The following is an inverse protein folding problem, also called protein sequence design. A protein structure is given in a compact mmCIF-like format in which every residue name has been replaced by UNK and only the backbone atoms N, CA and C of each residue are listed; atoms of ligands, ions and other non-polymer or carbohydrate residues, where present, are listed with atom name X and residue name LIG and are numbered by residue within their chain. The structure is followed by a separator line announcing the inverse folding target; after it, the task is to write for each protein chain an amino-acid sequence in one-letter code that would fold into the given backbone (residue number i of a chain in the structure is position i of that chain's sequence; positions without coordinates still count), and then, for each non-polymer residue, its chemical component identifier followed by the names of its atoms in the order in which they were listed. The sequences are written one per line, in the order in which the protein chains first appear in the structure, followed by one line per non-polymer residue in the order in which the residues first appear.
data_IF_252310698717
#
_entry.id   IF_252310698717
#
_cell.length_a   1.000
_cell.length_b   1.000
_cell.length_c   1.000
_cell.angle_alpha   90.00
_cell.angle_beta   90.00
_cell.angle_gamma   90.00
#
_symmetry.space_group_name_H-M   'P 1'
#
loop_
_entity.id
_entity.type
_entity.pdbx_description
1 polymer ?
#
# COMPACT_ATOMS: atom_id res chain seq x y z
N UNK A 1 40.67 12.30 31.40
CA UNK A 1 39.15 11.11 30.65
C UNK A 1 39.55 10.76 29.00
N UNK A 2 39.82 9.87 29.25
CA UNK A 2 40.07 9.01 27.42
C UNK A 2 38.78 8.63 26.61
N UNK A 3 38.14 9.21 25.87
CA UNK A 3 37.29 9.42 25.14
C UNK A 3 37.46 7.86 23.67
N UNK A 4 36.57 6.50 24.54
CA UNK A 4 36.72 6.18 23.61
C UNK A 4 35.89 5.98 22.42
N UNK A 5 36.48 6.17 21.07
CA UNK A 5 36.41 5.61 19.85
C UNK A 5 35.54 4.51 19.50
N UNK A 6 34.46 4.31 19.91
CA UNK A 6 33.12 3.35 19.81
C UNK A 6 32.75 3.35 17.91
N UNK A 7 33.35 2.24 17.62
CA UNK A 7 32.58 1.93 16.24
C UNK A 7 31.36 1.52 15.67
N UNK A 8 30.98 2.94 15.54
CA UNK A 8 29.43 3.82 15.69
C UNK A 8 28.88 2.81 14.03
N UNK A 9 29.50 2.61 13.15
CA UNK A 9 28.86 2.49 11.70
C UNK A 9 27.79 1.34 11.67
N UNK A 10 28.74 0.05 12.22
CA UNK A 10 28.19 -1.28 11.50
C UNK A 10 26.64 -1.60 12.56
N UNK A 11 27.27 -0.65 14.07
CA UNK A 11 25.65 -1.41 14.87
C UNK A 11 24.86 -0.29 14.42
N UNK A 12 25.05 1.11 13.73
CA UNK A 12 24.00 1.55 13.25
C UNK A 12 23.20 1.47 12.09
N UNK A 13 23.85 0.30 11.07
CA UNK A 13 23.71 -0.13 9.94
C UNK A 13 22.30 -1.37 10.52
N UNK A 14 22.95 -1.65 11.40
CA UNK A 14 22.14 -3.37 12.15
C UNK A 14 20.97 -2.88 12.68
N UNK A 15 20.87 -1.52 13.32
CA UNK A 15 20.28 -0.82 14.15
C UNK A 15 18.88 -0.56 13.47
N UNK A 16 18.86 -0.05 12.18
CA UNK A 16 18.59 0.54 11.00
C UNK A 16 17.70 -0.32 10.28
N UNK A 17 18.84 -1.53 10.00
CA UNK A 17 18.16 -2.42 8.97
C UNK A 17 17.07 -3.58 10.29
N UNK A 18 17.03 -3.59 11.46
CA UNK A 18 16.40 -3.97 12.29
C UNK A 18 14.89 -2.96 12.27
N UNK A 19 15.32 -1.85 12.29
CA UNK A 19 14.28 -0.76 12.42
C UNK A 19 13.10 -1.03 11.19
N UNK A 20 13.80 -1.85 10.28
CA UNK A 20 12.85 -1.49 8.58
C UNK A 20 12.24 -2.71 8.57
N UNK A 21 12.86 -3.78 9.13
CA UNK A 21 12.34 -5.35 8.92
C UNK A 21 11.35 -5.29 11.00
N UNK A 22 11.21 -4.41 11.42
CA UNK A 22 10.41 -4.29 12.64
C UNK A 22 8.75 -3.22 11.76
N UNK A 23 9.12 -2.65 11.06
CA UNK A 23 8.11 -1.95 10.30
C UNK A 23 7.56 -2.77 9.33
N UNK A 24 8.06 -3.71 8.47
CA UNK A 24 7.39 -4.69 7.88
C UNK A 24 6.81 -5.67 8.76
N UNK A 25 7.79 -6.13 9.33
CA UNK A 25 6.84 -7.22 10.54
C UNK A 25 5.93 -6.65 11.23
N UNK A 26 5.66 -5.30 11.61
CA UNK A 26 4.74 -4.30 11.93
C UNK A 26 3.47 -4.33 10.53
N UNK A 27 3.63 -4.24 9.85
CA UNK A 27 2.66 -3.88 8.19
C UNK A 27 2.37 -5.90 8.58
N UNK A 28 3.08 -6.98 8.92
CA UNK A 28 2.41 -8.70 8.86
C UNK A 28 1.74 -8.99 9.66
N UNK A 29 2.32 -8.03 10.78
CA UNK A 29 1.58 -8.63 12.00
C UNK A 29 -0.18 -7.80 12.35
N UNK A 30 -0.20 -6.52 11.78
CA UNK A 30 -1.56 -5.72 11.25
C UNK A 30 -1.75 -7.17 9.55
N UNK A 31 -1.51 -7.20 9.30
CA UNK A 31 -1.51 -8.55 8.15
C UNK A 31 -2.06 -9.47 8.49
N UNK A 32 -1.95 -10.07 9.55
CA UNK A 32 -2.63 -10.92 10.06
C UNK A 32 -3.71 -11.02 10.47
N UNK A 33 -3.73 -10.44 11.58
CA UNK A 33 -5.25 -9.97 11.79
C UNK A 33 -6.11 -9.15 10.92
N UNK A 34 -5.24 -7.92 9.91
CA UNK A 34 -6.78 -7.89 9.33
C UNK A 34 -6.60 -9.00 8.31
N UNK A 35 -6.22 -9.88 7.56
CA UNK A 35 -6.22 -10.85 6.66
C UNK A 35 -7.15 -11.63 7.48
N UNK A 36 -6.70 -12.16 9.10
CA UNK A 36 -7.77 -13.04 9.20
C UNK A 36 -9.37 -12.84 9.56
N UNK A 37 -9.10 -11.64 9.57
CA UNK A 37 -10.60 -11.33 9.90
C UNK A 37 -11.31 -10.86 9.02
N UNK A 38 -10.22 -10.41 7.64
CA UNK A 38 -11.02 -10.25 6.40
C UNK A 38 -10.92 -11.76 5.67
N UNK A 39 -10.39 -12.62 5.45
CA UNK A 39 -10.79 -14.27 5.08
C UNK A 39 -12.20 -14.50 5.99
N UNK A 40 -12.19 -14.16 7.10
CA UNK A 40 -13.62 -14.91 8.00
C UNK A 40 -15.03 -14.14 7.01
N UNK A 41 -14.73 -12.69 7.25
CA UNK A 41 -15.71 -11.93 6.47
C UNK A 41 -16.37 -12.40 5.41
N UNK A 42 -15.04 -12.57 4.43
CA UNK A 42 -14.94 -12.95 2.99
C UNK A 42 -15.66 -14.47 2.76
N UNK A 43 -15.28 -15.31 3.79
CA UNK A 43 -16.15 -16.26 3.97
C UNK A 43 -17.31 -17.03 4.19
N UNK A 44 -17.65 -15.89 5.49
CA UNK A 44 -19.24 -15.31 5.80
C UNK A 44 -19.78 -15.05 4.29
N UNK A 45 -19.91 -13.88 3.93
CA UNK A 45 -20.03 -13.59 2.58
C UNK A 45 -20.18 -14.29 1.37
N UNK A 46 -18.87 -15.27 1.18
CA UNK A 46 -18.94 -15.92 -0.03
C UNK A 46 -20.63 -17.61 0.57
N UNK A 47 -20.66 -17.59 1.36
CA UNK A 47 -21.73 -18.40 2.02
C UNK A 47 -23.10 -17.61 1.85
N UNK A 48 -23.08 -16.56 2.14
CA UNK A 48 -24.04 -15.47 1.87
C UNK A 48 -24.48 -15.52 0.09
N UNK A 49 -23.18 -15.15 -0.20
CA UNK A 49 -23.64 -15.08 -1.63
C UNK A 49 -23.85 -16.14 -2.64
N UNK A 50 -23.57 -17.37 -2.09
CA UNK A 50 -23.50 -18.93 -2.84
C UNK A 50 -25.36 -18.84 -2.30
N UNK A 51 -25.67 -18.49 -1.31
CA UNK A 51 -27.03 -19.15 -1.04
C UNK A 51 -28.06 -17.92 -1.45
N UNK A 52 -27.86 -16.70 -1.76
CA UNK A 52 -28.55 -16.20 -2.39
C UNK A 52 -28.24 -15.39 -3.95
N UNK A 53 -27.34 -15.68 -4.20
CA UNK A 53 -27.45 -15.05 -5.59
C UNK A 53 -26.33 -15.84 -6.70
N UNK A 54 -26.12 -17.01 -6.07
CA UNK A 54 -25.36 -17.87 -6.88
C UNK A 54 -23.68 -17.70 -7.28
N UNK A 55 -23.36 -16.54 -6.76
CA UNK A 55 -21.67 -16.41 -7.56
C UNK A 55 -21.08 -15.36 -5.99
N UNK A 56 -20.37 -16.09 -5.52
CA UNK A 56 -20.02 -15.46 -4.06
C UNK A 56 -19.14 -13.62 -4.10
N UNK A 57 -18.65 -13.85 -5.05
CA UNK A 57 -18.12 -12.00 -4.93
C UNK A 57 -18.61 -11.11 -5.82
N UNK A 58 -19.81 -11.55 -6.57
CA UNK A 58 -21.02 -10.40 -7.36
C UNK A 58 -21.06 -8.92 -6.25
N UNK A 59 -21.46 -9.38 -5.11
CA UNK A 59 -21.73 -8.65 -4.06
C UNK A 59 -20.34 -7.26 -3.98
N UNK A 60 -19.07 -7.83 -4.12
CA UNK A 60 -17.89 -7.10 -4.03
C UNK A 60 -18.05 -5.61 -5.31
N UNK A 61 -18.63 -5.96 -6.31
CA UNK A 61 -18.44 -4.99 -7.67
C UNK A 61 -19.31 -4.20 -6.91
N UNK A 62 -20.51 -4.09 -5.73
CA UNK A 62 -21.03 -2.57 -5.80
C UNK A 62 -20.34 -2.29 -4.91
N UNK A 63 -19.78 -2.95 -3.87
CA UNK A 63 -18.92 -1.84 -2.77
C UNK A 63 -17.32 -1.69 -3.66
N UNK A 64 -16.77 -2.20 -4.01
CA UNK A 64 -15.51 -2.16 -4.79
C UNK A 64 -15.19 -0.09 -5.26
N UNK A 65 -16.85 -0.01 -6.09
CA UNK A 65 -16.46 1.55 -6.63
C UNK A 65 -16.36 2.58 -5.44
N UNK A 66 -17.73 2.76 -4.54
CA UNK A 66 -17.40 3.31 -2.87
C UNK A 66 -16.32 3.30 -2.25
N UNK A 67 -15.47 1.95 -2.05
CA UNK A 67 -13.97 2.18 -1.11
C UNK A 67 -13.39 2.67 -2.06
N UNK A 68 -13.06 2.68 -3.99
CA UNK A 68 -12.28 2.95 -4.53
C UNK A 68 -12.39 4.22 -4.30
N UNK A 69 -13.72 5.31 -4.68
CA UNK A 69 -14.17 6.70 -4.23
C UNK A 69 -13.00 6.74 -2.97
N UNK A 70 -13.54 6.53 -1.84
CA UNK A 70 -12.67 6.93 -0.83
C UNK A 70 -11.22 6.81 -0.57
N UNK A 71 -10.99 5.69 -1.31
CA UNK A 71 -9.20 5.32 -1.34
C UNK A 71 -8.58 6.64 -2.12
N UNK A 72 -9.54 7.29 -3.20
CA UNK A 72 -9.27 8.44 -4.20
C UNK A 72 -8.84 9.52 -3.27
N UNK A 73 -10.03 10.11 -2.61
CA UNK A 73 -10.41 10.94 -1.73
C UNK A 73 -9.51 11.19 -0.66
N UNK A 74 -9.15 10.46 -0.31
CA UNK A 74 -7.98 10.40 1.16
C UNK A 74 -7.09 10.40 0.43
N UNK A 75 -6.39 9.60 -0.58
CA UNK A 75 -5.54 10.12 -1.63
C UNK A 75 -5.14 11.68 -2.00
N UNK A 76 -6.08 11.94 -2.33
CA UNK A 76 -6.57 13.60 -2.79
C UNK A 76 -6.10 14.67 -1.77
N UNK A 77 -6.37 14.66 -0.53
CA UNK A 77 -5.96 14.95 0.87
C UNK A 77 -4.58 14.98 1.03
N UNK A 78 -4.35 13.83 0.80
CA UNK A 78 -2.74 13.29 1.21
C UNK A 78 -2.02 14.23 0.94
N UNK A 79 -2.42 14.16 -0.83
CA UNK A 79 -1.89 15.04 -1.88
C UNK A 79 -1.47 16.58 -1.93
N UNK A 80 -2.88 16.87 -1.68
CA UNK A 80 -3.25 18.47 -0.91
C UNK A 80 -2.16 18.91 0.07
N UNK A 81 -2.54 18.21 1.52
CA UNK A 81 -1.70 18.45 2.62
C UNK A 81 0.07 18.33 2.13
N UNK A 82 0.52 18.14 1.41
CA UNK A 82 1.84 17.43 0.59
C UNK A 82 2.18 18.94 0.15
N UNK A 83 1.55 19.42 -0.81
CA UNK A 83 1.82 20.54 -1.36
C UNK A 83 1.25 21.72 -0.79
N UNK A 84 0.93 21.57 0.41
CA UNK A 84 1.37 22.77 1.39
C UNK A 84 2.00 22.71 2.38
N UNK A 85 2.77 21.98 2.24
CA UNK A 85 4.09 21.80 2.47
C UNK A 85 4.46 21.22 4.06
N UNK A 86 3.23 20.10 4.64
CA UNK A 86 3.51 19.24 5.38
C UNK A 86 4.43 18.21 5.25
N UNK A 87 5.41 18.24 5.56
CA UNK A 87 6.64 17.46 5.43
C UNK A 87 6.71 15.73 5.94
N UNK A 88 5.37 15.68 6.62
CA UNK A 88 5.39 14.31 7.10
C UNK A 88 5.35 13.50 6.48
N UNK A 89 5.01 13.67 4.88
CA UNK A 89 4.58 12.57 4.39
C UNK A 89 5.56 12.15 3.18
N UNK A 90 6.37 11.21 3.30
CA UNK A 90 7.75 10.71 1.63
C UNK A 90 7.07 10.66 0.86
N UNK A 91 7.90 11.46 -0.16
CA UNK A 91 7.12 11.20 -1.66
C UNK A 91 7.51 9.71 -2.24
N UNK A 92 8.01 8.77 -2.20
CA UNK A 92 7.97 7.73 -2.27
C UNK A 92 6.77 6.61 -2.07
N UNK A 93 6.14 6.70 -0.65
CA UNK A 93 4.78 6.59 -0.24
C UNK A 93 3.77 6.93 -1.13
N UNK A 94 3.83 8.36 -1.80
CA UNK A 94 2.64 9.05 -2.74
C UNK A 94 2.73 8.19 -3.43
N UNK A 95 3.80 8.23 -4.18
CA UNK A 95 3.91 7.55 -5.83
C UNK A 95 3.28 5.76 -5.46
N UNK A 96 3.97 4.82 -4.64
CA UNK A 96 3.43 4.20 -4.50
C UNK A 96 1.95 3.62 -3.72
N UNK A 97 1.43 4.44 -3.01
CA UNK A 97 -0.41 4.79 -3.17
C UNK A 97 -0.93 5.06 -4.14
N UNK A 98 -0.69 6.24 -4.72
CA UNK A 98 -1.24 6.34 -6.24
C UNK A 98 -0.81 5.32 -7.62
N UNK A 99 0.27 4.37 -7.16
CA UNK A 99 0.42 3.75 -8.37
C UNK A 99 -0.69 2.04 -7.52
N UNK A 100 -0.47 1.94 -6.65
CA UNK A 100 -1.74 0.74 -6.41
C UNK A 100 -2.99 1.44 -6.36
N UNK A 101 -3.32 2.57 -6.76
CA UNK A 101 -4.77 3.10 -7.11
C UNK A 101 -5.24 2.98 -8.12
N UNK A 102 -4.43 3.33 -9.38
CA UNK A 102 -4.74 3.41 -10.61
C UNK A 102 -4.69 1.88 -10.80
N UNK A 103 -3.60 0.80 -10.16
CA UNK A 103 -4.01 -0.61 -10.61
C UNK A 103 -5.28 -1.21 -10.20
N UNK A 104 -5.68 -1.02 -9.00
CA UNK A 104 -7.31 -1.46 -8.68
C UNK A 104 -8.30 -0.63 -8.95
N UNK A 105 -8.14 0.02 -9.94
CA UNK A 105 -9.49 0.67 -10.50
C UNK A 105 -10.59 0.07 -11.05
N UNK A 106 -11.68 0.24 -10.50
CA UNK A 106 -13.07 -0.88 -10.57
C UNK A 106 -13.80 -0.15 -11.73
N UNK A 107 -13.48 0.63 -12.42
CA UNK A 107 -14.26 1.22 -13.59
C UNK A 107 -14.71 0.52 -14.43
N UNK A 108 -16.42 -0.09 -14.79
CA UNK A 108 -16.72 -1.15 -15.97
C UNK A 108 -16.46 0.02 -17.17
N UNK A 109 -17.18 1.40 -16.67
CA UNK A 109 -17.22 2.10 -17.77
C UNK A 109 -15.94 2.47 -19.37
N UNK A 110 -14.82 2.40 -18.27
CA UNK A 110 -13.58 2.45 -18.65
C UNK A 110 -12.68 0.90 -18.98
N UNK A 111 -13.39 -0.29 -19.01
CA UNK A 111 -12.73 -1.44 -19.24
C UNK A 111 -12.25 -1.28 -20.67
N UNK A 112 -12.44 -0.73 -21.52
CA UNK A 112 -11.47 -1.00 -22.61
C UNK A 112 -9.81 -0.14 -22.63
N UNK A 113 -9.85 0.69 -21.10
CA UNK A 113 -8.44 1.11 -20.79
C UNK A 113 -7.84 0.57 -19.70
N UNK A 114 -8.80 -0.38 -19.34
CA UNK A 114 -7.67 -0.91 -18.22
C UNK A 114 -6.68 -1.32 -18.28
N UNK A 115 -6.19 -2.13 -19.54
CA UNK A 115 -4.84 -2.57 -19.63
C UNK A 115 -4.06 -1.27 -19.42
N UNK A 116 -4.16 -0.09 -19.54
CA UNK A 116 -3.34 0.94 -19.71
C UNK A 116 -3.26 1.41 -18.48
N UNK A 117 -4.30 1.40 -17.07
CA UNK A 117 -4.06 1.65 -16.06
C UNK A 117 -3.60 0.95 -15.43
N UNK A 118 -3.56 -0.21 -15.72
CA UNK A 118 -3.13 -1.23 -15.08
C UNK A 118 -1.35 -1.17 -14.83
N UNK A 119 -1.03 -1.20 -16.41
CA UNK A 119 0.59 -0.95 -16.73
C UNK A 119 0.61 0.36 -16.23
N UNK A 120 0.34 1.20 -16.24
CA UNK A 120 0.50 2.26 -15.74
C UNK A 120 1.13 2.45 -14.35
N UNK A 121 0.12 1.85 -13.37
CA UNK A 121 0.01 1.64 -11.68
C UNK A 121 1.30 0.95 -11.43
N UNK A 122 1.50 -0.36 -12.55
CA UNK A 122 2.40 -1.49 -12.21
C UNK A 122 3.95 -0.67 -11.95
N UNK A 123 4.27 0.35 -13.99
CA UNK A 123 5.61 1.63 -13.45
C UNK A 123 5.41 1.83 -12.46
N UNK A 124 4.43 2.59 -12.04
CA UNK A 124 4.46 3.47 -10.62
C UNK A 124 5.06 3.09 -9.52
N UNK A 125 4.36 1.55 -9.39
CA UNK A 125 4.57 0.88 -8.09
C UNK A 125 5.92 0.43 -8.30
N UNK A 126 6.64 -0.38 -9.43
CA UNK A 126 8.06 -0.87 -9.39
C UNK A 126 9.09 0.72 -9.69
N UNK A 127 8.93 1.71 -10.00
CA UNK A 127 9.23 2.76 -9.96
C UNK A 127 9.36 3.30 -8.12
N UNK A 128 8.88 3.11 -7.28
CA UNK A 128 8.15 3.90 -6.08
C UNK A 128 9.45 2.80 -5.15
N UNK A 129 9.25 1.59 -5.85
CA UNK A 129 9.91 0.95 -5.44
C UNK A 129 11.50 0.38 -5.51
N UNK A 130 11.61 1.09 -6.82
CA UNK A 130 13.27 0.92 -6.68
C UNK A 130 13.62 2.00 -6.76
N UNK A 131 12.98 3.10 -6.44
CA UNK A 131 13.47 4.60 -5.59
C UNK A 131 13.94 4.02 -4.34
N UNK A 132 12.93 3.39 -3.58
CA UNK A 132 13.01 3.39 -2.19
C UNK A 132 14.23 2.43 -1.65
N UNK A 133 14.56 1.56 -2.57
CA UNK A 133 15.72 0.34 -2.26
C UNK A 133 16.65 0.86 -2.86
N UNK A 134 17.36 1.64 -3.76
CA UNK A 134 18.04 2.12 -4.14
C UNK A 134 18.61 3.31 -3.43
N UNK A 135 17.34 4.58 -2.60
CA UNK A 135 17.75 5.15 -1.86
C UNK A 135 18.47 4.77 -0.32
N UNK A 136 18.14 3.30 -0.15
CA UNK A 136 18.60 2.20 0.93
C UNK A 136 20.25 2.25 0.82
N UNK A 137 20.67 1.18 -0.47
CA UNK A 137 21.62 1.15 -0.47
C UNK A 137 22.89 1.97 -0.72
N UNK A 138 22.20 3.31 -1.19
CA UNK A 138 23.06 4.70 -1.28
C UNK A 138 23.42 5.00 0.13
N UNK A 139 23.26 4.65 1.20
CA UNK A 139 23.68 5.26 2.33
C UNK A 139 24.40 4.17 2.73
#
# INVERSE_FOLDING_TARGET
MARRKQNTGLREKALSAASGLSGLMGVFSSWTVCHNVCTAAIALLAIIGITVAGMPLLFLQSVAVPFWTAAVLIFAVLVALKLKGMGCLSGNALMLNGGLILFGMPLQSLQGFILLFRLAGSVLILAAVARYVSSRFRK
#
